data_IF_638163080934
#
_entry.id   IF_638163080934
#
_cell.length_a   1.000
_cell.length_b   1.000
_cell.length_c   1.000
_cell.angle_alpha   90.00
_cell.angle_beta   90.00
_cell.angle_gamma   90.00
#
_symmetry.space_group_name_H-M   'P 1'
#
loop_
_entity.id
_entity.type
_entity.pdbx_description
1 polymer ?
#
# COMPACT_ATOMS: atom_id res chain seq x y z
N UNK A 1 -10.76 37.56 4.14
CA UNK A 1 -9.72 37.38 5.59
C UNK A 1 -10.13 35.09 5.37
N UNK A 2 -8.31 34.95 5.47
CA UNK A 2 -8.75 33.90 5.69
C UNK A 2 -9.46 32.93 6.62
N UNK A 3 -9.91 31.94 6.45
CA UNK A 3 -10.41 30.91 7.64
C UNK A 3 -9.26 30.92 9.06
N UNK A 4 -8.48 31.34 9.23
CA UNK A 4 -7.12 31.94 9.79
C UNK A 4 -6.83 32.96 10.65
N UNK A 5 -7.66 33.83 9.69
CA UNK A 5 -7.07 35.42 9.69
C UNK A 5 -6.02 36.14 9.07
N UNK A 6 -5.66 37.13 9.79
CA UNK A 6 -4.27 37.44 8.65
C UNK A 6 -3.13 36.59 9.13
N UNK A 7 -2.89 36.31 7.99
CA UNK A 7 -2.00 35.01 8.28
C UNK A 7 -0.37 35.88 7.03
N UNK A 8 0.70 35.97 8.42
CA UNK A 8 1.71 36.51 7.32
C UNK A 8 2.91 35.36 6.53
N UNK A 9 2.38 35.68 5.47
CA UNK A 9 2.56 34.81 4.44
C UNK A 9 3.47 35.41 3.34
N UNK A 10 3.25 37.01 3.28
CA UNK A 10 4.17 37.69 2.31
C UNK A 10 5.50 37.50 2.32
N UNK A 11 6.42 37.31 3.37
CA UNK A 11 7.66 36.62 3.90
C UNK A 11 8.29 34.99 3.09
N UNK A 12 6.73 34.11 2.61
CA UNK A 12 7.27 33.12 2.08
C UNK A 12 7.01 33.01 0.67
N UNK A 13 6.30 33.84 0.04
CA UNK A 13 5.91 34.64 -0.96
C UNK A 13 6.80 34.69 -1.81
N UNK A 14 8.67 35.29 -1.38
CA UNK A 14 9.49 36.58 -1.78
C UNK A 14 9.99 35.85 -3.17
N UNK A 15 9.84 34.44 -4.06
CA UNK A 15 10.47 34.40 -5.27
C UNK A 15 9.80 34.58 -6.20
N UNK A 16 10.25 34.77 -7.31
CA UNK A 16 9.79 34.98 -8.73
C UNK A 16 9.02 33.49 -8.64
N UNK A 17 8.89 32.47 -8.24
CA UNK A 17 8.54 31.59 -8.48
C UNK A 17 7.45 31.13 -7.31
N UNK A 18 6.42 31.39 -7.50
CA UNK A 18 5.03 30.81 -7.06
C UNK A 18 5.14 29.11 -6.12
N UNK A 19 5.14 28.83 -7.12
CA UNK A 19 5.42 27.26 -7.65
C UNK A 19 6.49 26.65 -6.44
N UNK A 20 7.43 27.12 -6.72
CA UNK A 20 8.88 26.65 -5.83
C UNK A 20 8.34 27.12 -4.19
N UNK A 21 8.05 27.97 -3.71
CA UNK A 21 7.30 28.95 -2.07
C UNK A 21 6.67 28.03 -2.25
N UNK A 22 5.74 27.62 -2.54
CA UNK A 22 4.46 26.67 -2.48
C UNK A 22 5.45 25.01 -1.93
N UNK A 23 6.20 24.79 -2.59
CA UNK A 23 6.23 23.48 -2.04
C UNK A 23 7.52 23.44 -1.00
N UNK A 24 8.10 24.89 -0.67
CA UNK A 24 8.93 25.05 0.19
C UNK A 24 7.96 24.79 1.72
N UNK A 25 7.25 25.54 1.38
CA UNK A 25 5.77 25.28 2.74
C UNK A 25 5.73 23.79 2.65
N UNK A 26 5.29 22.71 1.72
CA UNK A 26 5.26 21.61 1.79
C UNK A 26 6.07 20.71 2.72
N UNK A 27 7.29 20.92 2.23
CA UNK A 27 8.22 20.37 3.10
C UNK A 27 8.38 20.26 4.33
N UNK A 28 7.54 21.64 5.07
CA UNK A 28 7.81 22.27 6.20
C UNK A 28 6.35 21.29 7.22
N UNK A 29 5.38 20.81 6.11
CA UNK A 29 3.93 20.38 6.56
C UNK A 29 4.30 18.66 6.94
N UNK A 30 3.85 18.21 8.18
CA UNK A 30 3.87 16.50 8.56
C UNK A 30 2.88 15.62 7.18
N UNK A 31 3.51 15.59 6.15
CA UNK A 31 3.33 15.26 4.80
C UNK A 31 3.72 13.49 4.83
N UNK A 32 3.27 12.61 4.23
CA UNK A 32 4.07 10.95 4.01
C UNK A 32 5.19 11.10 3.04
N UNK A 33 6.12 10.61 3.30
CA UNK A 33 7.16 10.76 2.85
C UNK A 33 7.27 10.24 1.29
N UNK A 34 7.96 11.48 0.33
CA UNK A 34 7.54 11.16 -1.32
C UNK A 34 6.07 12.25 -1.33
N UNK A 35 5.45 12.36 -1.06
CA UNK A 35 4.23 13.62 -1.31
C UNK A 35 4.99 14.92 -1.99
N UNK A 36 5.80 15.29 -1.18
CA UNK A 36 6.61 16.64 -2.05
C UNK A 36 6.92 16.35 -3.23
N UNK A 37 7.96 15.28 -3.08
CA UNK A 37 8.54 15.21 -4.54
C UNK A 37 7.49 14.40 -5.64
N UNK A 38 6.36 14.14 -5.09
CA UNK A 38 5.18 13.89 -6.47
C UNK A 38 4.60 15.01 -6.21
N UNK A 39 4.20 16.18 -5.49
CA UNK A 39 4.28 17.30 -5.95
C UNK A 39 4.89 18.12 -6.68
N UNK A 40 6.26 18.06 -6.44
CA UNK A 40 7.35 18.41 -7.62
C UNK A 40 6.97 18.08 -8.76
N UNK A 41 7.05 16.75 -9.02
CA UNK A 41 7.06 15.74 -10.26
C UNK A 41 5.62 16.88 -11.24
N UNK A 42 4.09 16.85 -10.39
CA UNK A 42 3.15 17.33 -10.98
C UNK A 42 2.90 18.83 -11.01
N UNK A 43 3.76 19.44 -10.33
CA UNK A 43 3.61 21.36 -10.63
C UNK A 43 4.68 21.56 -11.08
N UNK A 44 6.69 21.45 -10.61
CA UNK A 44 7.15 22.03 -10.91
C UNK A 44 7.92 21.44 -12.17
N UNK A 45 8.42 20.15 -12.27
CA UNK A 45 9.40 19.05 -13.23
C UNK A 45 9.19 18.14 -13.48
N UNK A 46 9.38 17.21 -14.30
CA UNK A 46 9.52 15.79 -14.36
C UNK A 46 10.34 15.84 -15.94
N UNK A 47 10.73 14.68 -16.12
CA UNK A 47 11.45 13.82 -17.37
C UNK A 47 10.19 13.57 -19.08
N UNK A 48 9.23 13.94 -18.51
CA UNK A 48 7.84 13.74 -19.61
C UNK A 48 7.71 15.23 -20.05
N UNK A 49 8.07 16.14 -19.66
CA UNK A 49 7.61 17.52 -19.63
C UNK A 49 6.40 17.88 -19.09
N UNK A 50 5.98 17.20 -18.87
CA UNK A 50 4.02 17.23 -18.08
C UNK A 50 4.15 17.72 -16.72
N UNK A 51 5.30 18.47 -16.31
CA UNK A 51 4.66 19.44 -15.26
C UNK A 51 3.96 20.93 -15.65
N UNK A 52 3.03 21.22 -14.68
CA UNK A 52 2.60 22.24 -14.96
C UNK A 52 3.68 23.55 -15.49
N UNK A 53 4.32 23.72 -14.38
CA UNK A 53 4.82 25.02 -14.66
C UNK A 53 6.43 24.75 -16.04
N UNK A 54 6.23 23.75 -15.94
CA UNK A 54 7.21 23.47 -17.40
C UNK A 54 6.33 24.06 -19.01
N UNK A 55 4.92 23.36 -19.05
CA UNK A 55 3.89 23.45 -20.05
C UNK A 55 3.99 24.73 -20.15
N UNK A 56 3.62 25.94 -18.72
CA UNK A 56 3.24 27.19 -18.86
C UNK A 56 4.28 27.80 -19.20
N UNK A 57 6.00 27.91 -18.68
CA UNK A 57 7.03 28.03 -19.23
C UNK A 57 7.41 28.25 -20.54
N UNK A 58 7.37 27.07 -21.36
CA UNK A 58 7.19 26.86 -22.74
C UNK A 58 6.97 28.03 -23.53
N UNK A 59 5.73 28.58 -23.09
CA UNK A 59 4.67 29.48 -23.37
C UNK A 59 4.82 30.67 -23.26
N UNK A 60 5.73 30.81 -22.44
CA UNK A 60 6.40 32.07 -22.09
C UNK A 60 5.39 32.69 -20.34
N UNK A 61 5.02 31.70 -19.87
CA UNK A 61 3.24 32.25 -18.80
C UNK A 61 3.78 31.83 -17.32
N UNK A 62 3.18 32.40 -16.62
CA UNK A 62 3.84 32.05 -15.29
C UNK A 62 2.71 31.50 -14.86
N UNK A 63 2.96 30.71 -13.72
CA UNK A 63 1.63 29.69 -13.02
C UNK A 63 0.34 30.99 -12.67
N UNK A 64 0.94 32.02 -12.15
CA UNK A 64 -0.36 32.67 -11.79
C UNK A 64 -1.01 33.76 -12.90
N UNK A 65 -0.77 34.08 -13.82
CA UNK A 65 -0.79 34.53 -15.04
C UNK A 65 -1.56 33.81 -16.04
N UNK A 66 -1.96 32.08 -15.27
CA UNK A 66 -2.28 31.12 -16.38
C UNK A 66 -3.79 31.31 -16.49
N UNK A 67 -4.68 31.62 -17.34
CA UNK A 67 -6.37 31.69 -17.91
C UNK A 67 -6.85 30.09 -17.62
N UNK A 68 -8.01 30.17 -17.41
CA UNK A 68 -8.56 28.99 -17.82
C UNK A 68 -7.95 27.89 -19.50
N UNK A 69 -7.96 29.07 -20.29
CA UNK A 69 -7.61 28.41 -21.68
C UNK A 69 -6.09 27.82 -21.59
N UNK A 70 -5.64 28.15 -20.81
CA UNK A 70 -4.19 27.80 -20.57
C UNK A 70 -4.46 26.63 -19.96
N UNK A 71 -5.19 26.15 -18.95
CA UNK A 71 -5.35 24.98 -18.40
C UNK A 71 -6.21 23.82 -19.06
N UNK A 72 -7.02 24.62 -19.91
CA UNK A 72 -7.75 23.30 -21.14
C UNK A 72 -6.89 23.01 -22.07
N UNK A 73 -5.97 23.69 -22.52
CA UNK A 73 -5.16 23.43 -23.34
C UNK A 73 -3.77 22.51 -22.61
N UNK A 74 -3.89 22.35 -21.43
CA UNK A 74 -2.57 21.85 -20.27
C UNK A 74 -3.04 20.18 -20.47
N UNK A 75 -4.41 20.67 -20.47
CA UNK A 75 -5.69 19.06 -20.43
C UNK A 75 -5.23 18.44 -21.76
N UNK A 76 -5.18 18.99 -22.57
CA UNK A 76 -4.90 18.93 -24.31
C UNK A 76 -3.67 18.29 -24.37
N UNK A 77 -2.84 18.60 -24.08
CA UNK A 77 -1.21 18.46 -23.89
C UNK A 77 -1.29 17.41 -23.18
N UNK A 78 -1.84 16.91 -22.20
CA UNK A 78 -1.41 15.41 -21.36
C UNK A 78 -2.30 14.69 -21.98
N UNK A 79 -3.05 14.78 -22.45
CA UNK A 79 -3.90 13.67 -23.73
C UNK A 79 -2.79 13.24 -24.72
N UNK A 80 -2.31 14.48 -25.64
CA UNK A 80 -1.41 14.20 -26.32
C UNK A 80 0.30 13.55 -25.70
N UNK A 81 0.58 13.80 -24.79
CA UNK A 81 1.74 12.87 -24.09
C UNK A 81 1.66 11.80 -23.85
N UNK A 82 -0.16 11.58 -23.86
CA UNK A 82 -0.33 9.55 -23.52
C UNK A 82 -0.81 9.52 -22.29
N UNK A 83 -1.23 10.51 -21.23
CA UNK A 83 -1.89 10.37 -20.21
C UNK A 83 -3.18 9.68 -20.30
N UNK A 84 -3.51 8.95 -19.26
CA UNK A 84 -4.87 8.47 -19.63
C UNK A 84 -5.76 9.38 -18.71
N UNK A 85 -7.50 9.34 -18.52
CA UNK A 85 -8.01 10.08 -17.76
C UNK A 85 -7.92 10.34 -16.10
N UNK A 86 -7.39 8.76 -15.67
CA UNK A 86 -6.49 8.99 -14.27
C UNK A 86 -5.67 10.03 -14.14
N UNK A 87 -4.49 9.63 -14.97
CA UNK A 87 -3.51 10.71 -14.76
C UNK A 87 -3.76 12.35 -15.19
N UNK A 88 -4.29 12.09 -15.80
CA UNK A 88 -5.56 14.04 -16.55
C UNK A 88 -5.77 14.28 -14.98
N UNK A 89 -6.70 13.88 -14.46
CA UNK A 89 -7.35 14.44 -13.17
C UNK A 89 -6.48 14.29 -12.40
N UNK A 90 -5.05 13.12 -11.70
CA UNK A 90 -4.55 13.46 -10.73
C UNK A 90 -3.24 15.04 -10.55
N UNK A 91 -3.21 15.24 -12.13
CA UNK A 91 -2.26 16.01 -11.87
C UNK A 91 -3.50 17.62 -12.45
N UNK A 92 -4.85 17.58 -12.50
CA UNK A 92 -5.61 18.92 -12.90
C UNK A 92 -5.97 18.99 -11.02
N UNK A 93 -6.00 17.98 -10.10
CA UNK A 93 -6.51 18.19 -8.75
C UNK A 93 -5.60 18.60 -8.18
N UNK A 94 -4.15 17.96 -8.50
CA UNK A 94 -2.96 18.75 -8.01
C UNK A 94 -3.14 20.19 -8.35
N UNK A 95 -3.05 20.55 -9.20
CA UNK A 95 -2.72 21.98 -9.42
C UNK A 95 -4.16 22.78 -9.11
N UNK A 96 -4.89 22.18 -8.75
CA UNK A 96 -6.22 22.85 -8.51
C UNK A 96 -5.81 22.99 -6.47
N UNK A 97 -5.57 22.66 -6.23
CA UNK A 97 -4.75 22.11 -4.73
C UNK A 97 -4.30 23.29 -4.77
N UNK A 98 -3.22 23.16 -5.60
CA UNK A 98 -1.94 24.56 -5.25
C UNK A 98 -2.80 25.63 -5.46
N UNK A 99 -3.89 25.74 -6.74
CA UNK A 99 -3.97 27.48 -6.62
C UNK A 99 -5.59 27.85 -5.85
N UNK A 100 -6.06 26.58 -4.90
CA UNK A 100 -6.66 26.92 -4.14
C UNK A 100 -5.83 27.16 -2.58
N UNK A 101 -5.13 27.13 -2.67
CA UNK A 101 -4.42 27.09 -1.48
C UNK A 101 -3.62 28.48 -1.55
N UNK A 102 -2.93 29.14 -2.88
CA UNK A 102 -2.65 30.51 -3.42
C UNK A 102 -3.76 31.63 -2.77
N UNK A 103 -5.28 30.74 -3.18
CA UNK A 103 -5.89 31.56 -3.27
C UNK A 103 -6.60 32.24 -1.59
N UNK A 104 -6.13 31.02 -0.37
CA UNK A 104 -6.49 30.58 1.00
C UNK A 104 -5.56 32.05 1.51
N UNK A 105 -4.06 31.84 0.46
CA UNK A 105 -3.34 33.25 0.89
C UNK A 105 -3.28 34.33 0.41
N UNK A 106 -4.21 34.77 -0.51
CA UNK A 106 -4.50 35.77 -1.08
C UNK A 106 -3.40 36.11 -2.18
N UNK A 107 -2.46 35.16 -3.11
CA UNK A 107 -1.51 35.35 -3.79
C UNK A 107 -2.17 34.83 -5.39
N UNK A 108 -3.37 34.93 -5.29
CA UNK A 108 -4.10 34.57 -6.22
C UNK A 108 -5.71 34.83 -5.99
N UNK A 109 -6.50 35.20 -7.41
CA UNK A 109 -8.22 35.62 -7.15
C UNK A 109 -8.83 34.36 -7.15
N UNK A 110 -7.96 33.54 -8.19
CA UNK A 110 -8.59 31.96 -8.93
C UNK A 110 -8.01 30.68 -9.48
N UNK A 111 -8.91 29.71 -9.20
CA UNK A 111 -8.38 28.45 -9.98
C UNK A 111 -8.55 28.16 -11.31
N UNK A 112 -8.03 28.25 -12.35
CA UNK A 112 -8.10 27.73 -13.41
C UNK A 112 -8.17 26.66 -13.48
N UNK A 113 -7.35 25.76 -13.07
CA UNK A 113 -7.33 24.32 -12.87
C UNK A 113 -8.82 23.58 -12.21
N UNK A 114 -8.90 24.15 -11.33
CA UNK A 114 -9.93 23.78 -10.47
C UNK A 114 -11.47 24.13 -11.13
N UNK A 115 -11.85 24.97 -12.12
CA UNK A 115 -12.49 25.48 -13.14
C UNK A 115 -12.69 23.81 -14.00
N UNK A 116 -11.22 24.03 -15.22
CA UNK A 116 -10.82 23.10 -16.22
C UNK A 116 -11.65 21.50 -15.39
N UNK A 117 -11.07 20.98 -14.07
CA UNK A 117 -11.31 19.86 -14.23
C UNK A 117 -13.04 19.78 -13.43
N UNK A 118 -13.30 20.48 -12.82
CA UNK A 118 -14.97 20.83 -12.76
C UNK A 118 -15.68 20.50 -14.02
N UNK A 119 -15.31 20.94 -15.41
CA UNK A 119 -15.99 21.26 -16.77
C UNK A 119 -15.65 19.50 -17.27
N UNK A 120 -13.96 18.81 -17.18
CA UNK A 120 -14.06 17.44 -17.64
C UNK A 120 -14.18 16.70 -17.20
N UNK A 121 -15.10 15.71 -18.17
CA UNK A 121 -15.52 14.61 -17.99
C UNK A 121 -14.43 13.54 -17.90
N UNK A 122 -13.92 13.11 -16.89
CA UNK A 122 -12.79 12.00 -16.98
C UNK A 122 -13.59 10.74 -16.45
N UNK A 123 -13.44 9.56 -17.14
CA UNK A 123 -13.86 8.58 -16.77
C UNK A 123 -12.52 7.93 -15.30
N UNK A 124 -12.30 8.08 -14.31
CA UNK A 124 -11.93 7.71 -12.88
C UNK A 124 -12.24 6.80 -12.35
N UNK A 125 -13.23 5.65 -12.95
CA UNK A 125 -13.43 4.67 -12.15
C UNK A 125 -12.14 3.54 -12.35
N UNK A 126 -12.55 2.42 -11.81
CA UNK A 126 -11.66 1.43 -11.54
C UNK A 126 -11.94 0.58 -12.78
N UNK A 127 -11.03 0.08 -13.88
CA UNK A 127 -11.68 -0.98 -14.88
C UNK A 127 -12.26 -2.09 -13.96
N UNK A 128 -13.45 -2.81 -14.40
CA UNK A 128 -13.96 -3.72 -13.94
C UNK A 128 -12.94 -5.18 -14.31
N UNK A 129 -12.96 -5.39 -13.02
CA UNK A 129 -11.62 -6.60 -12.70
C UNK A 129 -12.14 -7.88 -12.68
N UNK A 130 -11.56 -8.70 -13.57
CA UNK A 130 -12.28 -10.15 -13.54
C UNK A 130 -12.32 -10.60 -12.27
N UNK A 131 -13.47 -10.79 -12.03
CA UNK A 131 -13.67 -11.50 -10.32
C UNK A 131 -13.02 -13.39 -10.80
N UNK A 132 -12.06 -13.61 -9.62
CA UNK A 132 -11.76 -15.24 -9.46
C UNK A 132 -12.27 -15.18 -8.06
N UNK A 133 -12.85 -16.60 -8.33
CA UNK A 133 -12.99 -17.48 -7.60
C UNK A 133 -12.24 -17.91 -6.40
N UNK A 134 -12.23 -18.59 -5.53
CA UNK A 134 -11.58 -19.56 -4.08
C UNK A 134 -11.01 -20.41 -5.03
N UNK A 135 -11.55 -21.22 -5.83
CA UNK A 135 -11.23 -22.38 -6.18
C UNK A 135 -10.03 -22.09 -7.20
N UNK A 136 -10.49 -20.97 -8.48
CA UNK A 136 -9.07 -20.17 -9.77
C UNK A 136 -8.12 -20.16 -8.81
N UNK A 137 -7.87 -19.08 -7.59
CA UNK A 137 -6.92 -18.96 -6.87
C UNK A 137 -6.46 -19.84 -6.30
N UNK A 138 -7.24 -20.97 -5.70
CA UNK A 138 -6.06 -22.21 -5.31
C UNK A 138 -5.97 -22.60 -6.20
N UNK A 139 -5.85 -22.81 -7.51
CA UNK A 139 -5.57 -23.35 -8.74
C UNK A 139 -3.87 -22.57 -8.81
N UNK A 140 -4.31 -21.45 -8.90
CA UNK A 140 -3.02 -20.41 -9.06
C UNK A 140 -1.73 -21.03 -7.83
N UNK A 141 -2.33 -20.77 -6.70
CA UNK A 141 -1.25 -21.26 -5.57
C UNK A 141 -0.91 -22.52 -5.59
N UNK A 142 -1.70 -23.76 -6.29
CA UNK A 142 -0.92 -24.94 -6.42
C UNK A 142 0.33 -25.13 -7.81
N UNK A 143 -0.13 -23.91 -8.86
CA UNK A 143 0.88 -24.00 -9.88
C UNK A 143 2.26 -23.50 -8.97
N UNK A 144 2.43 -22.74 -7.64
CA UNK A 144 3.31 -21.79 -7.47
C UNK A 144 4.47 -23.48 -6.66
N UNK A 145 5.95 -23.75 -7.47
CA UNK A 145 6.36 -24.78 -7.26
C UNK A 145 7.62 -24.70 -5.92
N UNK A 146 7.69 -23.52 -5.92
CA UNK A 146 8.33 -22.65 -4.97
C UNK A 146 7.84 -22.32 -3.48
N UNK A 147 8.00 -23.15 -2.31
CA UNK A 147 6.94 -22.72 -1.25
C UNK A 147 7.34 -21.48 -0.73
N UNK A 148 8.86 -20.64 -0.48
CA UNK A 148 8.10 -19.50 -0.49
C UNK A 148 7.59 -18.44 -0.91
N UNK A 149 7.68 -18.41 -2.40
CA UNK A 149 6.46 -17.73 -3.27
C UNK A 149 5.36 -18.02 -2.72
N UNK A 150 4.81 -19.32 -3.08
CA UNK A 150 3.64 -20.36 -2.83
C UNK A 150 3.29 -19.48 -0.98
N UNK A 151 3.45 -19.41 -0.43
CA UNK A 151 3.72 -18.91 1.36
C UNK A 151 3.23 -17.59 0.75
N UNK A 152 4.16 -16.58 0.42
CA UNK A 152 4.14 -15.52 0.32
C UNK A 152 3.13 -14.57 -0.89
N UNK A 153 2.50 -15.39 -1.63
CA UNK A 153 1.11 -15.38 -2.53
C UNK A 153 -0.04 -15.58 -1.34
N UNK A 154 -0.40 -16.81 -0.54
CA UNK A 154 -1.36 -17.22 0.21
C UNK A 154 -1.35 -15.97 1.57
N UNK A 155 -0.19 -15.49 1.97
CA UNK A 155 -0.06 -14.56 2.90
C UNK A 155 -0.75 -13.64 2.36
N UNK A 156 -0.36 -13.25 1.43
CA UNK A 156 -1.26 -12.13 1.26
C UNK A 156 -2.35 -11.88 0.48
N UNK A 157 -2.90 -13.24 0.44
CA UNK A 157 -4.36 -13.70 0.25
C UNK A 157 -5.03 -13.32 1.61
N UNK A 158 -4.95 -13.97 2.05
CA UNK A 158 -5.59 -14.42 3.69
C UNK A 158 -5.28 -12.77 4.21
N UNK A 159 -4.56 -12.45 4.38
CA UNK A 159 -4.72 -10.78 4.39
C UNK A 159 -5.11 -9.96 4.26
N UNK A 160 -5.19 -9.79 2.82
CA UNK A 160 -5.10 -8.87 2.31
C UNK A 160 -4.03 -7.66 2.08
N UNK A 161 -2.67 -8.11 2.95
CA UNK A 161 -1.99 -6.66 2.69
C UNK A 161 -1.43 -5.95 1.84
N UNK A 162 -1.16 -5.08 2.30
CA UNK A 162 -0.23 -4.22 1.00
C UNK A 162 1.06 -4.98 1.14
N UNK A 163 1.76 -4.86 -0.01
CA UNK A 163 3.24 -5.77 -0.48
C UNK A 163 4.45 -4.80 0.96
N UNK A 164 4.25 -3.70 1.45
CA UNK A 164 5.13 -3.42 2.60
C UNK A 164 4.79 -4.15 3.55
N UNK A 165 4.13 -4.22 3.68
CA UNK A 165 3.43 -5.29 5.02
C UNK A 165 3.82 -6.48 5.18
N UNK A 166 3.83 -7.24 3.92
CA UNK A 166 3.97 -8.56 3.73
C UNK A 166 5.75 -8.64 3.62
N UNK A 167 6.53 -7.87 3.47
CA UNK A 167 7.73 -8.10 2.78
C UNK A 167 8.86 -7.66 4.06
N UNK A 168 8.36 -6.79 5.18
CA UNK A 168 8.34 -6.40 6.18
C UNK A 168 8.47 -7.63 7.58
N UNK A 169 7.56 -8.60 7.35
CA UNK A 169 7.62 -9.51 8.61
C UNK A 169 8.99 -9.82 8.68
N UNK A 170 9.10 -9.96 10.03
CA UNK A 170 10.17 -10.95 10.69
C UNK A 170 9.86 -12.33 11.70
N UNK A 171 11.10 -12.71 11.48
CA UNK A 171 10.53 -14.16 12.62
C UNK A 171 10.30 -13.86 14.03
N UNK A 172 10.97 -12.69 14.67
CA UNK A 172 10.12 -12.72 15.76
C UNK A 172 8.81 -12.09 15.96
N UNK A 173 8.18 -11.81 14.96
CA UNK A 173 6.50 -11.85 14.60
C UNK A 173 6.09 -12.30 14.46
N UNK A 174 6.39 -13.93 14.01
CA UNK A 174 5.83 -14.92 14.01
C UNK A 174 5.38 -15.88 14.89
N UNK A 175 4.40 -16.33 15.45
CA UNK A 175 3.90 -17.20 16.72
C UNK A 175 3.27 -18.16 16.08
N UNK A 176 4.18 -19.22 16.25
CA UNK A 176 3.46 -20.39 15.53
C UNK A 176 3.39 -21.54 16.77
N UNK A 177 2.30 -22.23 16.69
CA UNK A 177 1.95 -23.11 17.90
C UNK A 177 2.61 -24.53 17.33
N UNK A 178 3.85 -24.43 17.78
CA UNK A 178 4.60 -26.20 17.57
C UNK A 178 5.64 -25.93 17.87
N UNK A 179 6.03 -26.61 18.86
CA UNK A 179 7.19 -26.88 19.80
C UNK A 179 8.71 -27.08 19.30
N UNK A 180 8.85 -27.79 18.09
CA UNK A 180 10.10 -27.72 17.39
C UNK A 180 9.91 -26.12 16.63
N UNK A 181 9.20 -25.44 16.29
CA UNK A 181 9.34 -24.31 15.96
C UNK A 181 9.65 -23.04 17.08
N UNK A 182 9.32 -23.40 18.78
CA UNK A 182 9.88 -22.63 19.29
C UNK A 182 11.41 -22.72 20.31
N UNK A 183 11.41 -24.21 19.93
CA UNK A 183 12.87 -24.38 20.15
C UNK A 183 13.64 -24.19 19.44
N UNK A 184 13.32 -24.04 17.99
CA UNK A 184 14.06 -23.55 16.74
C UNK A 184 14.78 -22.17 16.51
N UNK A 185 13.47 -21.14 17.67
CA UNK A 185 13.61 -19.79 17.48
C UNK A 185 14.56 -19.55 18.79
N UNK A 186 14.70 -20.56 19.72
CA UNK A 186 15.85 -20.55 21.17
C UNK A 186 17.21 -20.68 20.58
N UNK A 187 16.79 -21.56 19.62
CA UNK A 187 18.47 -22.00 19.40
C UNK A 187 19.47 -20.92 18.71
N UNK A 188 18.09 -20.47 17.63
CA UNK A 188 18.39 -18.61 17.05
C UNK A 188 18.60 -17.69 17.94
N UNK A 189 18.51 -17.71 18.90
CA UNK A 189 18.30 -16.66 19.99
C UNK A 189 17.43 -15.46 19.22
N UNK A 190 16.36 -15.86 18.41
CA UNK A 190 15.20 -15.02 18.37
C UNK A 190 13.85 -15.05 19.55
N UNK A 191 14.15 -14.12 20.03
CA UNK A 191 12.58 -13.83 20.88
C UNK A 191 11.64 -13.15 20.33
N UNK A 192 10.58 -13.69 20.32
CA UNK A 192 9.29 -13.36 20.24
C UNK A 192 8.70 -11.76 20.53
N UNK A 193 8.38 -10.98 20.24
CA UNK A 193 7.38 -9.61 20.10
C UNK A 193 6.95 -9.86 21.33
N UNK A 194 6.54 -9.19 22.59
CA UNK A 194 6.25 -9.17 23.39
C UNK A 194 4.49 -9.29 23.19
N UNK A 195 3.80 -8.61 22.55
CA UNK A 195 2.52 -8.45 21.85
C UNK A 195 1.80 -10.29 21.58
N UNK A 196 2.85 -10.92 21.26
CA UNK A 196 2.15 -11.86 20.64
C UNK A 196 2.67 -13.02 21.37
N UNK A 197 3.71 -13.42 22.03
CA UNK A 197 4.19 -14.22 23.28
C UNK A 197 2.93 -15.09 23.67
N UNK A 198 2.20 -14.30 24.39
CA UNK A 198 0.96 -15.14 24.35
C UNK A 198 -0.26 -15.47 24.08
N UNK A 199 0.17 -14.94 22.93
CA UNK A 199 -0.87 -15.13 21.43
C UNK A 199 -0.40 -16.58 20.10
N UNK A 200 -0.76 -17.94 20.44
CA UNK A 200 -0.13 -18.97 19.76
C UNK A 200 -1.29 -18.80 18.25
N UNK A 201 -0.77 -19.18 17.25
CA UNK A 201 -0.66 -19.31 16.00
C UNK A 201 -1.09 -17.46 15.82
N UNK A 202 -0.08 -16.42 15.94
CA UNK A 202 -0.70 -15.21 15.48
C UNK A 202 0.55 -14.74 14.88
N UNK A 203 0.81 -13.67 14.12
CA UNK A 203 0.95 -12.36 12.98
C UNK A 203 1.32 -11.24 14.17
N UNK A 204 2.39 -10.42 14.56
CA UNK A 204 2.93 -9.32 14.36
C UNK A 204 2.68 -8.70 13.43
N UNK A 205 2.20 -7.61 12.77
CA UNK A 205 2.17 -6.43 11.89
C UNK A 205 3.11 -5.26 11.94
N UNK A 206 4.19 -4.60 11.92
CA UNK A 206 4.71 -3.27 12.38
C UNK A 206 3.39 -2.20 12.11
N UNK A 207 3.52 -1.14 12.86
CA UNK A 207 2.72 0.03 12.54
C UNK A 207 3.69 0.93 11.14
N UNK A 208 3.30 2.20 11.20
CA UNK A 208 3.94 3.00 9.94
C UNK A 208 5.66 3.31 10.17
N UNK A 209 5.87 3.19 8.96
CA UNK A 209 7.28 3.31 8.57
C UNK A 209 7.41 3.67 7.38
N UNK A 210 8.60 4.70 6.97
CA UNK A 210 8.82 5.11 5.38
C UNK A 210 9.84 4.13 5.15
N UNK A 211 10.21 4.03 3.70
CA UNK A 211 11.17 3.52 2.78
C UNK A 211 12.44 4.77 3.41
N UNK A 212 13.43 3.47 4.04
CA UNK A 212 15.01 4.16 4.78
C UNK A 212 14.78 4.57 5.82
N UNK A 213 13.34 3.53 6.48
CA UNK A 213 13.35 3.93 7.98
C UNK A 213 14.02 2.48 8.64
N UNK A 214 14.93 3.20 10.02
CA UNK A 214 15.18 1.79 10.33
C UNK A 214 14.94 1.39 11.27
N UNK A 215 14.25 -0.01 11.02
CA UNK A 215 13.56 -0.64 12.10
C UNK A 215 14.28 -2.00 12.28
N UNK A 216 13.92 -2.31 14.01
CA UNK A 216 15.02 -3.08 14.26
C UNK A 216 16.51 -3.53 13.81
N UNK A 217 17.10 -2.29 13.71
CA UNK A 217 18.48 -2.18 13.37
C UNK A 217 18.45 -2.50 11.83
N UNK A 218 17.37 -2.40 10.80
CA UNK A 218 17.68 -2.42 9.31
C UNK A 218 16.93 -1.38 8.75
N UNK A 219 17.77 -1.36 8.13
CA UNK A 219 17.00 0.03 6.92
C UNK A 219 16.56 -0.48 5.52
N UNK A 220 14.62 -0.56 6.16
CA UNK A 220 13.71 -0.77 5.23
C UNK A 220 14.01 -0.11 3.69
N UNK A 221 13.65 -0.91 2.73
CA UNK A 221 14.05 -0.53 1.56
C UNK A 221 12.26 -0.43 0.99
N UNK A 222 11.31 -0.63 1.46
CA UNK A 222 9.91 -0.46 1.82
C UNK A 222 9.52 -0.26 2.86
N UNK A 223 8.94 0.90 2.59
CA UNK A 223 7.79 1.49 3.60
C UNK A 223 6.80 0.29 3.82
N UNK A 224 6.14 0.86 5.41
CA UNK A 224 4.72 0.01 5.70
C UNK A 224 3.98 1.31 6.28
N UNK A 225 2.80 1.61 4.99
CA UNK A 225 1.80 2.47 5.33
C UNK A 225 0.58 2.37 6.55
N UNK A 226 0.84 1.01 6.84
CA UNK A 226 -0.34 1.12 8.14
C UNK A 226 -0.21 1.71 9.21
N UNK A 227 -0.77 2.51 9.56
CA UNK A 227 -1.00 3.52 10.62
C UNK A 227 -0.66 2.81 12.07
N UNK A 228 -1.27 1.98 12.33
CA UNK A 228 -1.61 1.49 13.76
C UNK A 228 -0.71 -0.23 13.46
N UNK A 229 0.05 -0.90 14.29
CA UNK A 229 0.65 -1.91 14.62
C UNK A 229 -0.76 -3.18 14.87
N UNK A 230 -0.88 -4.19 14.36
CA UNK A 230 -1.75 -5.11 15.06
C UNK A 230 -1.51 -6.57 14.89
N UNK A 231 -2.18 -7.50 15.15
CA UNK A 231 -2.05 -9.05 15.87
C UNK A 231 -2.92 -9.16 14.83
N UNK A 232 -2.53 -10.76 13.74
CA UNK A 232 -3.63 -11.25 12.58
C UNK A 232 -3.35 -12.33 13.33
N UNK A 233 -4.33 -13.42 13.29
CA UNK A 233 -3.97 -14.93 13.32
C UNK A 233 -3.60 -15.79 12.32
N UNK A 234 -3.28 -16.91 12.33
CA UNK A 234 -2.60 -17.59 11.55
C UNK A 234 -3.45 -19.03 11.54
N UNK A 235 -4.48 -19.40 10.40
CA UNK A 235 -5.25 -19.99 10.25
C UNK A 235 -4.28 -21.45 9.65
N UNK A 236 -4.97 -23.15 10.07
CA UNK A 236 -4.44 -24.04 9.54
C UNK A 236 -3.87 -23.86 8.53
N UNK A 237 -4.10 -23.88 7.35
CA UNK A 237 -3.46 -23.93 5.98
C UNK A 237 -2.24 -23.03 5.92
N UNK A 238 -2.20 -21.86 6.54
CA UNK A 238 -1.30 -20.90 6.70
C UNK A 238 0.02 -21.50 7.56
N UNK A 239 -0.69 -21.60 8.83
CA UNK A 239 0.33 -22.56 9.82
C UNK A 239 1.34 -23.54 8.92
N UNK A 240 1.24 -24.65 8.24
CA UNK A 240 0.95 -26.20 7.45
C UNK A 240 2.49 -24.96 6.24
N UNK A 241 1.55 -23.87 5.80
CA UNK A 241 2.56 -23.52 4.77
C UNK A 241 4.14 -22.89 5.00
N UNK A 242 3.37 -21.97 6.13
CA UNK A 242 4.68 -21.48 6.96
C UNK A 242 5.75 -22.53 7.17
N UNK A 243 5.24 -23.59 8.49
CA UNK A 243 5.99 -24.52 8.48
C UNK A 243 7.01 -25.41 7.41
N UNK A 244 6.56 -25.79 6.12
CA UNK A 244 6.89 -26.13 5.15
C UNK A 244 8.01 -25.39 4.79
N UNK A 245 7.72 -23.81 4.11
CA UNK A 245 9.05 -22.67 3.83
C UNK A 245 9.85 -23.31 4.92
N UNK A 246 9.40 -22.41 6.28
CA UNK A 246 10.52 -22.70 7.85
C UNK A 246 11.56 -23.87 7.47
N UNK A 247 11.14 -25.08 7.00
CA UNK A 247 11.83 -26.03 6.91
C UNK A 247 12.82 -25.77 6.09
N UNK A 248 12.83 -25.12 4.47
CA UNK A 248 13.98 -24.51 3.56
C UNK A 248 14.46 -23.37 3.48
N UNK A 249 13.85 -22.38 4.38
CA UNK A 249 14.01 -20.53 5.00
C UNK A 249 15.63 -20.61 4.99
N UNK A 250 16.57 -19.86 4.27
CA UNK A 250 17.83 -19.66 4.60
C UNK A 250 17.95 -18.88 5.79
N UNK A 251 19.02 -19.32 6.64
CA UNK A 251 19.57 -18.29 7.42
C UNK A 251 19.77 -16.91 6.89
N UNK A 252 19.89 -15.93 7.88
CA UNK A 252 19.97 -15.16 7.70
C UNK A 252 20.55 -13.85 9.02
N UNK A 253 21.08 -12.69 8.95
CA UNK A 253 21.68 -11.89 10.01
C UNK A 253 20.30 -11.61 10.75
N UNK A 254 20.28 -10.99 12.02
CA UNK A 254 18.87 -9.78 12.55
C UNK A 254 18.86 -8.52 11.49
N UNK A 255 17.30 -8.07 11.01
CA UNK A 255 16.49 -8.89 12.41
C UNK A 255 15.65 -9.86 11.91
N UNK A 256 16.58 -10.87 11.13
CA UNK A 256 15.59 -12.49 10.53
C UNK A 256 14.31 -12.63 10.03
N UNK A 257 14.34 -11.34 8.63
CA UNK A 257 13.18 -11.51 7.82
C UNK A 257 12.58 -12.72 7.42
N UNK A 258 11.16 -13.12 8.09
CA UNK A 258 10.93 -14.32 7.60
C UNK A 258 10.90 -14.49 5.72
N UNK A 259 10.63 -13.41 5.05
CA UNK A 259 10.93 -14.02 3.66
C UNK A 259 11.93 -13.16 3.30
N UNK A 260 13.09 -13.94 2.61
CA UNK A 260 14.32 -13.74 2.49
C UNK A 260 14.22 -13.58 0.70
N UNK A 261 15.61 -12.87 0.36
CA UNK A 261 16.11 -12.25 -1.11
C UNK A 261 16.00 -13.75 -1.38
N UNK A 262 15.66 -13.86 -3.10
CA UNK A 262 15.99 -15.14 -3.46
C UNK A 262 17.54 -15.69 -4.14
N UNK A 263 18.12 -14.58 -3.73
CA UNK A 263 19.94 -15.23 -4.02
C UNK A 263 20.42 -14.11 -3.07
N UNK A 264 21.75 -14.79 -2.33
CA UNK A 264 22.39 -14.50 -1.18
C UNK A 264 22.97 -12.56 -2.17
N UNK A 265 23.81 -11.84 -0.89
CA UNK A 265 24.50 -10.99 -1.55
C UNK A 265 25.69 -10.64 -0.72
N UNK A 266 26.89 -10.96 -0.92
CA UNK A 266 27.97 -11.34 -0.46
C UNK A 266 27.78 -12.86 0.83
N UNK A 267 27.23 -13.25 0.21
CA UNK A 267 27.39 -14.74 1.03
C UNK A 267 26.27 -15.03 1.78
N UNK A 268 25.22 -14.10 2.22
CA UNK A 268 24.24 -13.88 3.25
C UNK A 268 22.96 -13.38 2.36
N UNK A 269 21.42 -14.10 2.97
CA UNK A 269 20.66 -13.61 2.72
C UNK A 269 20.27 -12.43 3.23
N UNK A 270 19.31 -11.40 2.39
CA UNK A 270 18.36 -10.46 3.24
C UNK A 270 17.52 -10.29 2.95
N UNK A 271 16.70 -9.58 3.02
CA UNK A 271 15.09 -9.32 2.73
C UNK A 271 15.10 -9.36 1.73
N UNK A 272 13.28 -9.83 1.38
CA UNK A 272 13.16 -10.03 0.06
C UNK A 272 12.34 -8.61 -0.18
N UNK A 273 12.85 -8.13 -1.63
CA UNK A 273 12.04 -6.65 -1.74
C UNK A 273 10.33 -6.91 -2.47
N UNK A 274 10.02 -5.94 -2.12
CA UNK A 274 8.53 -5.79 -2.99
C UNK A 274 8.54 -5.92 -4.42
N UNK A 275 10.01 -5.30 -5.09
CA UNK A 275 10.05 -5.57 -6.86
C UNK A 275 9.73 -7.26 -6.98
N UNK A 276 10.59 -7.62 -6.16
CA UNK A 276 11.07 -9.24 -6.28
C UNK A 276 9.79 -9.70 -6.15
N UNK A 277 9.12 -9.78 -4.81
CA UNK A 277 7.50 -10.27 -4.54
C UNK A 277 6.34 -9.87 -6.10
N UNK A 278 6.48 -9.08 -6.56
CA UNK A 278 5.87 -8.56 -7.47
C UNK A 278 6.09 -9.06 -8.76
N UNK A 279 7.75 -9.64 -8.81
CA UNK A 279 8.35 -9.87 -10.33
C UNK A 279 8.06 -11.58 -10.36
N UNK A 280 8.07 -12.09 -8.72
CA UNK A 280 7.95 -13.54 -8.60
C UNK A 280 6.16 -14.14 -8.74
N UNK A 281 5.09 -13.32 -7.85
CA UNK A 281 3.70 -13.63 -7.70
C UNK A 281 3.20 -13.60 -8.74
N UNK A 282 3.72 -11.98 -9.47
CA UNK A 282 2.35 -11.70 -10.89
C UNK A 282 3.25 -12.22 -11.97
N UNK A 283 4.55 -11.21 -12.22
CA UNK A 283 4.93 -11.44 -13.26
C UNK A 283 5.60 -13.10 -14.08
N UNK A 284 6.01 -13.26 -12.93
CA UNK A 284 6.78 -14.73 -13.19
C UNK A 284 5.06 -16.13 -13.28
N UNK A 285 5.08 -16.16 -12.23
CA UNK A 285 3.99 -17.06 -11.56
C UNK A 285 2.41 -16.85 -12.11
N UNK A 286 1.89 -15.63 -12.38
CA UNK A 286 0.94 -15.21 -12.86
C UNK A 286 0.26 -15.39 -14.20
N UNK A 287 1.74 -14.65 -14.60
CA UNK A 287 1.40 -14.92 -16.26
C UNK A 287 1.58 -16.44 -17.08
N UNK A 288 2.70 -17.17 -16.31
CA UNK A 288 2.66 -18.40 -16.62
C UNK A 288 1.19 -19.30 -16.47
N UNK A 289 0.83 -18.92 -15.49
CA UNK A 289 -0.60 -19.50 -14.63
C UNK A 289 -1.95 -19.26 -16.14
N UNK A 290 -1.62 -17.71 -16.63
CA UNK A 290 -2.75 -17.45 -17.29
C UNK A 290 -3.85 -16.57 -16.45
N UNK A 291 -3.57 -15.82 -15.43
CA UNK A 291 -4.46 -15.20 -14.49
C UNK A 291 -4.09 -13.24 -14.73
N UNK A 292 -3.12 -13.23 -15.18
CA UNK A 292 -2.25 -11.98 -15.63
C UNK A 292 -2.43 -11.92 -17.01
N UNK A 293 -2.87 -10.83 -17.96
CA UNK A 293 -2.88 -11.01 -19.45
C UNK A 293 -1.79 -10.35 -20.12
N UNK A 294 -1.95 -9.86 -21.25
CA UNK A 294 -0.89 -8.84 -22.40
C UNK A 294 -1.59 -7.97 -22.17
N UNK A 295 -2.83 -7.98 -21.96
CA UNK A 295 -3.80 -7.05 -22.46
C UNK A 295 -4.18 -6.28 -20.89
N UNK A 296 -4.09 -4.35 -20.53
CA UNK A 296 -4.06 -4.69 -19.12
C UNK A 296 -5.69 -4.34 -18.47
N UNK A 297 -6.56 -4.63 -18.87
CA UNK A 297 -8.13 -4.81 -18.39
C UNK A 297 -8.11 -6.38 -17.96
N UNK A 298 -7.38 -7.24 -17.38
CA UNK A 298 -7.21 -8.96 -16.82
C UNK A 298 -6.41 -8.66 -16.27
N UNK A 299 -5.70 -7.60 -15.78
CA UNK A 299 -4.55 -7.84 -14.59
C UNK A 299 -4.87 -8.07 -13.45
N UNK A 300 -4.66 -9.40 -12.76
CA UNK A 300 -4.01 -9.39 -11.49
C UNK A 300 -3.18 -8.67 -11.10
N UNK A 301 -2.76 -8.50 -10.02
CA UNK A 301 -1.88 -7.71 -9.42
C UNK A 301 -1.49 -7.78 -8.22
N UNK A 302 -0.85 -6.89 -7.32
CA UNK A 302 -1.08 -6.98 -5.74
C UNK A 302 -2.02 -6.48 -4.92
N UNK A 303 -2.45 -5.26 -5.70
CA UNK A 303 -3.20 -4.62 -5.45
C UNK A 303 -4.70 -5.82 -5.25
N UNK A 304 -4.90 -6.68 -6.12
CA UNK A 304 -5.94 -7.18 -6.89
C UNK A 304 -5.97 -8.60 -5.52
N UNK A 305 -4.82 -8.86 -4.92
CA UNK A 305 -5.27 -9.57 -3.75
C UNK A 305 -5.62 -8.86 -2.35
N UNK A 306 -5.68 -7.76 -2.37
CA UNK A 306 -6.15 -6.80 -1.33
C UNK A 306 -7.67 -6.98 -1.62
N UNK A 307 -8.13 -6.53 -3.32
CA UNK A 307 -9.65 -7.02 -3.76
C UNK A 307 -10.46 -8.45 -3.39
N UNK A 308 -9.21 -9.09 -3.98
CA UNK A 308 -10.13 -10.36 -3.72
C UNK A 308 -10.23 -10.77 -2.14
N UNK A 309 -9.42 -10.38 -1.12
CA UNK A 309 -9.68 -10.36 0.04
C UNK A 309 -10.68 -9.58 0.42
N UNK A 310 -10.69 -8.60 0.30
CA UNK A 310 -12.41 -7.59 0.61
C UNK A 310 -13.62 -8.27 0.03
N UNK A 311 -13.61 -8.91 -1.08
CA UNK A 311 -15.03 -9.62 -1.93
C UNK A 311 -15.12 -10.48 -1.33
N UNK A 312 -14.04 -11.56 -1.04
CA UNK A 312 -14.33 -13.10 -0.76
C UNK A 312 -15.12 -13.12 0.61
N UNK A 313 -14.37 -11.87 1.79
CA UNK A 313 -15.04 -11.77 3.47
C UNK A 313 -16.15 -11.00 3.28
N UNK A 314 -16.20 -10.15 2.18
CA UNK A 314 -17.70 -9.49 2.30
C UNK A 314 -18.62 -10.20 2.43
N UNK A 315 -19.89 -9.55 3.26
CA UNK A 315 -20.93 -10.34 3.23
C UNK A 315 -21.93 -10.59 1.84
N UNK A 316 -22.09 -11.34 1.09
CA UNK A 316 -22.73 -11.71 -0.22
C UNK A 316 -22.23 -11.11 -1.25
N UNK A 317 -20.84 -11.71 -0.66
CA UNK A 317 -19.89 -11.29 -2.67
C UNK A 317 -19.11 -12.32 -2.90
N UNK A 318 -18.54 -12.84 -1.92
CA UNK A 318 -17.66 -13.89 -1.67
C UNK A 318 -18.46 -15.09 -2.30
N UNK A 319 -17.18 -15.94 -2.70
CA UNK A 319 -17.90 -17.34 -3.13
C UNK A 319 -17.67 -18.90 -2.15
N UNK A 320 -17.41 -18.17 -1.26
CA UNK A 320 -17.51 -19.28 0.15
C UNK A 320 -18.35 -18.87 1.42
N UNK A 321 -18.77 -19.33 2.17
CA UNK A 321 -19.97 -19.73 3.23
C UNK A 321 -19.49 -18.39 4.13
N UNK A 322 -18.10 -18.13 4.03
CA UNK A 322 -17.71 -17.35 5.74
C UNK A 322 -17.66 -15.59 5.27
N UNK A 323 -17.78 -14.74 6.19
CA UNK A 323 -17.73 -13.33 6.04
C UNK A 323 -17.30 -12.81 7.19
N UNK A 324 -16.74 -11.93 6.87
CA UNK A 324 -16.49 -10.54 8.23
C UNK A 324 -17.20 -9.70 8.25
N UNK A 325 -17.24 -8.83 9.14
CA UNK A 325 -17.67 -7.39 9.62
C UNK A 325 -16.78 -6.61 8.93
N UNK A 326 -17.41 -5.52 7.85
CA UNK A 326 -16.46 -4.85 7.48
C UNK A 326 -15.00 -3.61 7.96
N UNK A 327 -15.57 -3.70 9.42
CA UNK A 327 -14.80 -3.08 10.33
C UNK A 327 -13.22 -4.07 10.92
N UNK A 328 -13.53 -5.34 10.88
CA UNK A 328 -12.36 -6.23 11.14
C UNK A 328 -11.99 -6.48 9.57
N UNK A 329 -12.53 -6.73 8.39
CA UNK A 329 -11.91 -6.81 7.38
C UNK A 329 -10.81 -5.60 7.15
N UNK A 330 -11.04 -4.54 7.73
CA UNK A 330 -10.26 -3.25 7.68
C UNK A 330 -9.14 -3.26 8.74
N UNK A 331 -9.87 -3.76 9.59
CA UNK A 331 -8.51 -4.25 10.62
C UNK A 331 -7.20 -4.83 10.35
N UNK A 332 -7.98 -6.46 9.60
CA UNK A 332 -6.98 -6.94 9.02
C UNK A 332 -6.49 -6.60 7.89
N UNK A 333 -6.55 -6.07 6.83
CA UNK A 333 -5.50 -5.21 5.82
C UNK A 333 -4.86 -4.27 6.46
N UNK A 334 -5.26 -3.52 7.33
CA UNK A 334 -4.73 -2.07 7.94
C UNK A 334 -5.21 -1.11 6.94
N UNK A 335 -6.40 -0.53 6.75
CA UNK A 335 -6.73 0.14 5.95
C UNK A 335 -6.92 1.57 7.15
N UNK A 336 -6.85 3.02 6.62
CA UNK A 336 -6.95 3.80 7.42
C UNK A 336 -8.21 4.42 7.72
N UNK A 337 -8.54 4.45 8.89
CA UNK A 337 -9.66 4.51 9.53
C UNK A 337 -10.09 5.79 9.85
N UNK A 338 -11.64 6.54 9.65
CA UNK A 338 -11.46 7.43 9.96
C UNK A 338 -11.97 7.37 12.05
N UNK A 339 -12.03 8.68 12.81
CA UNK A 339 -11.85 8.67 14.07
C UNK A 339 -13.03 7.57 14.91
N UNK A 340 -14.07 8.09 14.22
CA UNK A 340 -15.06 6.99 14.47
C UNK A 340 -15.15 5.44 14.05
N UNK A 341 -14.47 5.17 13.31
CA UNK A 341 -14.24 3.69 12.89
C UNK A 341 -13.24 3.05 13.76
N UNK A 342 -12.42 4.33 14.07
CA UNK A 342 -11.07 4.28 15.24
C UNK A 342 -11.84 3.80 16.41
N UNK A 343 -12.60 4.87 17.24
CA UNK A 343 -13.11 4.41 18.33
C UNK A 343 -14.06 3.06 17.88
N UNK A 344 -14.72 2.46 16.81
CA UNK A 344 -15.16 1.32 17.32
C UNK A 344 -14.37 0.18 17.20
N UNK A 345 -13.35 -0.15 16.51
CA UNK A 345 -11.80 -0.74 16.29
C UNK A 345 -11.55 -1.10 18.14
N UNK A 346 -11.04 0.16 18.49
CA UNK A 346 -10.24 0.09 19.78
C UNK A 346 -11.29 -0.26 21.15
N UNK A 347 -12.55 0.43 21.00
CA UNK A 347 -13.89 -0.17 21.80
C UNK A 347 -13.79 -1.79 21.81
N UNK A 348 -13.77 -2.55 20.37
CA UNK A 348 -13.96 -3.86 20.09
C UNK A 348 -12.85 -4.62 20.01
N UNK A 349 -11.68 -4.36 19.76
CA UNK A 349 -10.91 -5.00 19.77
C UNK A 349 -9.48 -5.14 20.38
N UNK A 350 -9.87 -4.45 21.80
CA UNK A 350 -8.53 -4.15 23.24
C UNK A 350 -7.79 -5.55 22.99
N UNK A 351 -6.74 -5.71 23.09
CA UNK A 351 -5.99 -6.44 23.29
C UNK A 351 -6.11 -7.86 24.43
N UNK A 352 -7.39 -7.15 25.22
CA UNK A 352 -7.39 -8.35 26.05
C UNK A 352 -9.11 -9.17 25.52
N UNK A 353 -9.31 -8.73 23.97
CA UNK A 353 -10.39 -9.30 23.50
C UNK A 353 -9.91 -9.98 22.21
N UNK A 354 -8.45 -9.90 21.93
CA UNK A 354 -8.08 -10.58 20.46
C UNK A 354 -8.50 -11.98 20.06
N UNK A 355 -8.47 -12.46 21.30
CA UNK A 355 -8.79 -14.37 21.22
C UNK A 355 -10.49 -14.39 20.37
N UNK A 356 -11.18 -13.63 20.89
CA UNK A 356 -12.79 -13.64 20.49
C UNK A 356 -13.07 -12.97 19.86
N UNK A 357 -12.84 -11.54 18.88
CA UNK A 357 -13.44 -10.76 18.46
C UNK A 357 -12.57 -10.64 17.25
N UNK A 358 -11.05 -11.34 17.13
CA UNK A 358 -10.44 -11.58 16.02
C UNK A 358 -9.88 -12.47 15.65
N UNK A 359 -9.62 -13.37 16.65
CA UNK A 359 -9.16 -15.10 16.25
C UNK A 359 -10.00 -15.64 15.71
N UNK A 360 -11.19 -15.77 17.09
CA UNK A 360 -12.04 -17.13 16.36
C UNK A 360 -12.78 -16.39 15.51
N UNK A 361 -13.22 -15.54 14.98
CA UNK A 361 -13.74 -14.56 13.86
C UNK A 361 -13.42 -14.58 12.51
N UNK A 362 -12.18 -14.55 12.42
CA UNK A 362 -11.54 -14.66 11.61
C UNK A 362 -11.13 -16.11 10.94
N UNK A 363 -10.75 -16.95 12.28
CA UNK A 363 -10.69 -18.78 11.87
C UNK A 363 -12.42 -19.46 11.21
N UNK A 364 -13.15 -18.78 11.67
CA UNK A 364 -14.27 -19.33 11.63
C UNK A 364 -14.76 -19.02 10.41
N UNK A 365 -14.31 -18.02 10.07
CA UNK A 365 -15.18 -17.37 8.17
C UNK A 365 -13.72 -17.26 7.48
N UNK A 366 -12.55 -17.58 7.82
CA UNK A 366 -11.79 -17.41 6.49
C UNK A 366 -11.59 -18.57 5.64
N UNK A 367 -11.45 -18.34 4.09
CA UNK A 367 -11.82 -19.65 3.21
C UNK A 367 -10.43 -20.03 3.18
N UNK A 368 -10.65 -20.99 3.04
CA UNK A 368 -9.36 -22.48 2.69
C UNK A 368 -9.15 -22.79 1.22
N UNK A 369 -7.80 -22.53 0.27
CA UNK A 369 -7.43 -22.90 -0.54
C UNK A 369 -6.42 -24.28 -1.07
N UNK A 370 -7.08 -25.68 -0.13
CA UNK A 370 -6.65 -26.35 0.21
C UNK A 370 -5.41 -27.06 -0.88
N UNK A 371 -3.96 -26.31 -0.57
CA UNK A 371 -3.01 -26.41 -0.46
C UNK A 371 -2.23 -28.05 0.52
N UNK A 372 -3.52 -28.08 1.36
CA UNK A 372 -2.77 -29.54 2.01
C UNK A 372 -3.73 -30.22 2.59
N UNK A 373 -3.75 -31.41 2.14
CA UNK A 373 -4.96 -32.21 2.48
C UNK A 373 -5.26 -32.64 4.15
#
# INVERSE_FOLDING_TARGET
>A
MTDYGEIDVEDIFTSSDPVADWLELKDHEDLAPGTTEGLRQVLQQNENETALQQFLGDRGMGVLDASVQDLFDYKDYLEEKGANDRGIHNKLAESSAFYKELMTMNQTESNPAGYVLSRTDLDTSSPDRVHHTVAEISGFLKSIPQPQIQLLALYSLKYGFRRGACVNTDLKCVHIDHPSYLEWLDEQGIELKEEIRDKPDSIYVYGNFSEGDVVEGEKRTNGNKRENPAIVPIDAELKQALLQYLTIRPETEPPHPLFTGLKPIGGTYGRMSGSAMYQQIIQKYGKRYGITGEDSREDVDLHYFRHFFSTQMSRFRGDHDGSLDDALIKYIRGDKMDDKQQDVLDAVYRHDSWGVNIRDEYLDNIYTFDLFD
#
